data_IF_962872088958
#
_entry.id   IF_962872088958
#
_cell.length_a   1.000
_cell.length_b   1.000
_cell.length_c   1.000
_cell.angle_alpha   90.00
_cell.angle_beta   90.00
_cell.angle_gamma   90.00
#
_symmetry.space_group_name_H-M   'P 1'
#
loop_
_entity.id
_entity.type
_entity.pdbx_description
1 polymer ?
#
# COMPACT_ATOMS: atom_id res chain seq x y z
N UNK A 1 29.12 -8.27 -0.83
CA UNK A 1 28.06 -7.83 -1.46
C UNK A 1 27.76 -9.10 -1.70
N UNK A 2 26.23 -9.35 -1.41
CA UNK A 2 25.79 -10.78 -1.56
C UNK A 2 26.06 -11.26 -2.92
N UNK A 3 26.24 -12.49 -3.34
CA UNK A 3 26.46 -13.34 -4.62
C UNK A 3 25.12 -13.20 -5.69
N UNK A 4 25.59 -12.65 -6.24
CA UNK A 4 24.23 -12.88 -7.19
C UNK A 4 23.43 -14.48 -7.18
N UNK A 5 22.14 -14.62 -7.09
CA UNK A 5 21.74 -16.34 -6.95
C UNK A 5 21.09 -15.92 -8.34
N UNK A 6 20.90 -17.50 -8.60
CA UNK A 6 19.63 -17.71 -9.76
C UNK A 6 18.91 -19.22 -9.47
N UNK A 7 17.95 -18.78 -9.39
CA UNK A 7 16.83 -19.64 -8.45
C UNK A 7 16.06 -20.35 -10.01
N UNK A 8 15.16 -21.37 -9.55
CA UNK A 8 14.27 -22.27 -10.50
C UNK A 8 13.53 -21.32 -11.33
N UNK A 9 13.30 -21.10 -12.36
CA UNK A 9 12.09 -20.60 -13.08
C UNK A 9 10.71 -21.32 -12.52
N UNK A 10 9.65 -20.33 -12.56
CA UNK A 10 7.91 -20.54 -12.54
C UNK A 10 7.99 -21.42 -14.02
N UNK A 11 7.43 -22.66 -14.24
CA UNK A 11 7.12 -23.03 -15.37
C UNK A 11 6.08 -22.35 -16.01
N UNK A 12 6.15 -22.37 -17.36
CA UNK A 12 4.78 -22.30 -18.04
C UNK A 12 4.46 -20.62 -18.28
N UNK A 13 5.54 -19.59 -18.01
CA UNK A 13 5.44 -18.53 -18.10
C UNK A 13 5.81 -18.04 -19.37
N UNK A 14 4.36 -16.79 -19.32
CA UNK A 14 4.41 -16.01 -20.73
C UNK A 14 5.70 -14.43 -20.40
N UNK A 15 6.15 -14.30 -21.48
CA UNK A 15 7.18 -13.46 -20.88
C UNK A 15 6.69 -12.21 -20.74
N UNK A 16 7.29 -11.69 -19.57
CA UNK A 16 7.08 -10.02 -18.74
C UNK A 16 5.48 -10.31 -17.79
N UNK A 17 5.51 -11.34 -17.83
CA UNK A 17 4.53 -11.67 -17.05
C UNK A 17 4.21 -11.79 -15.17
N UNK A 18 5.82 -12.23 -15.06
CA UNK A 18 6.31 -12.25 -13.91
C UNK A 18 7.64 -11.38 -13.79
N UNK A 19 7.78 -10.63 -12.47
CA UNK A 19 9.14 -10.40 -12.62
C UNK A 19 10.56 -11.14 -12.95
N UNK A 20 11.92 -10.59 -13.53
CA UNK A 20 12.91 -11.53 -14.02
C UNK A 20 13.25 -12.32 -13.40
N UNK A 21 13.25 -11.84 -12.05
CA UNK A 21 14.36 -12.96 -11.23
C UNK A 21 13.15 -14.50 -10.53
N UNK A 22 11.91 -14.39 -11.14
CA UNK A 22 11.27 -15.99 -11.40
C UNK A 22 11.20 -16.54 -12.39
N UNK A 23 11.66 -15.31 -13.46
CA UNK A 23 12.16 -16.23 -15.03
C UNK A 23 13.25 -16.82 -14.62
N UNK A 24 14.00 -16.64 -13.98
CA UNK A 24 15.51 -17.64 -13.84
C UNK A 24 17.02 -17.11 -14.01
N UNK A 25 16.42 -15.23 -13.66
CA UNK A 25 17.59 -14.32 -14.25
C UNK A 25 17.91 -14.35 -12.93
N UNK A 26 19.09 -14.02 -13.07
CA UNK A 26 20.34 -13.49 -11.78
C UNK A 26 19.40 -12.08 -10.80
N UNK A 27 19.73 -12.75 -9.28
CA UNK A 27 19.22 -11.30 -8.44
C UNK A 27 19.80 -11.14 -7.51
N UNK A 28 20.46 -9.74 -6.87
CA UNK A 28 21.14 -9.61 -5.89
C UNK A 28 19.91 -9.67 -4.73
N UNK A 29 18.61 -9.01 -4.79
CA UNK A 29 17.95 -8.90 -3.51
C UNK A 29 17.29 -9.58 -3.42
N UNK A 30 16.94 -10.75 -3.47
CA UNK A 30 15.43 -12.25 -3.06
C UNK A 30 16.80 -13.27 -3.23
N UNK A 31 16.35 -14.28 -2.54
CA UNK A 31 17.27 -15.66 -1.84
C UNK A 31 16.06 -16.41 -1.69
N UNK A 32 16.50 -18.08 -1.67
CA UNK A 32 15.51 -18.91 -1.44
C UNK A 32 14.31 -18.88 -0.38
N UNK A 33 14.18 -17.89 0.96
CA UNK A 33 13.14 -17.83 1.88
C UNK A 33 12.30 -16.73 0.98
N UNK A 34 12.16 -15.60 0.35
CA UNK A 34 11.74 -15.31 -0.59
C UNK A 34 10.75 -15.67 -1.66
N UNK A 35 11.19 -16.89 -2.15
CA UNK A 35 10.68 -17.69 -3.32
C UNK A 35 9.69 -18.58 -2.24
N UNK A 36 10.63 -18.94 -1.67
CA UNK A 36 9.25 -20.53 -0.47
C UNK A 36 8.61 -19.14 -0.04
N UNK A 37 8.23 -18.27 0.54
CA UNK A 37 6.95 -17.30 0.26
C UNK A 37 6.20 -17.04 -0.53
N UNK A 38 6.87 -16.55 -1.65
CA UNK A 38 6.34 -16.49 -2.96
C UNK A 38 5.16 -17.74 -3.51
N UNK A 39 5.50 -18.97 -3.41
CA UNK A 39 5.05 -19.93 -3.79
C UNK A 39 3.87 -20.50 -2.47
N UNK A 40 4.24 -19.82 -1.25
CA UNK A 40 3.10 -20.11 0.24
C UNK A 40 2.20 -19.39 -0.41
N UNK A 41 2.23 -17.75 -0.59
CA UNK A 41 1.25 -16.61 -0.75
C UNK A 41 0.64 -17.29 -2.00
N UNK A 42 1.19 -17.50 -2.99
CA UNK A 42 0.73 -18.00 -4.03
C UNK A 42 -0.30 -18.87 -4.29
N UNK A 43 -0.13 -20.05 -3.50
CA UNK A 43 -0.93 -21.22 -3.18
C UNK A 43 -2.27 -20.44 -2.26
N UNK A 44 -1.75 -19.56 -1.47
CA UNK A 44 -3.17 -19.07 -0.80
C UNK A 44 -3.96 -18.23 -1.61
N UNK A 45 -3.87 -17.29 -2.71
CA UNK A 45 -4.07 -16.26 -3.48
C UNK A 45 -4.89 -18.05 -4.55
N UNK A 46 -4.60 -18.65 -5.08
CA UNK A 46 -5.43 -19.52 -5.68
C UNK A 46 -6.09 -20.09 -5.50
N UNK A 47 -6.36 -20.34 -4.02
CA UNK A 47 -7.23 -21.34 -3.30
C UNK A 47 -8.36 -20.28 -2.84
N UNK A 48 -7.98 -19.32 -2.27
CA UNK A 48 -9.01 -18.16 -1.35
C UNK A 48 -9.93 -17.36 -1.96
N UNK A 49 -8.78 -16.74 -3.50
CA UNK A 49 -9.09 -15.26 -3.71
C UNK A 49 -9.73 -15.61 -5.26
N UNK A 50 -8.93 -16.20 -6.02
CA UNK A 50 -8.55 -16.29 -7.27
C UNK A 50 -10.11 -16.83 -8.00
N UNK A 51 -10.63 -17.96 -7.16
CA UNK A 51 -12.28 -18.56 -7.54
C UNK A 51 -13.36 -17.20 -7.26
N UNK A 52 -12.91 -16.76 -6.17
CA UNK A 52 -14.31 -15.50 -5.70
C UNK A 52 -13.93 -14.44 -6.08
N UNK A 53 -13.13 -13.38 -6.86
CA UNK A 53 -12.65 -12.11 -6.88
C UNK A 53 -13.27 -11.45 -7.69
N UNK A 54 -14.39 -12.22 -8.75
CA UNK A 54 -15.01 -11.64 -9.49
C UNK A 54 -16.67 -11.06 -8.95
N UNK A 55 -16.71 -12.47 -8.12
CA UNK A 55 -18.56 -12.26 -7.06
C UNK A 55 -18.46 -10.68 -6.50
N UNK A 56 -16.81 -11.47 -5.85
CA UNK A 56 -16.44 -10.28 -4.75
C UNK A 56 -16.48 -8.37 -5.40
N UNK A 57 -16.34 -8.46 -6.21
CA UNK A 57 -15.86 -7.46 -7.29
C UNK A 57 -17.14 -7.01 -7.42
N UNK A 58 -18.33 -7.60 -8.03
CA UNK A 58 -19.58 -7.40 -8.20
C UNK A 58 -20.50 -6.99 -7.25
N UNK A 59 -20.52 -7.85 -6.35
CA UNK A 59 -20.85 -7.17 -4.68
C UNK A 59 -20.34 -6.38 -4.00
N UNK A 60 -18.93 -6.22 -4.27
CA UNK A 60 -18.49 -5.05 -3.55
C UNK A 60 -18.30 -5.73 -2.23
N UNK A 61 -18.38 -6.63 -1.87
CA UNK A 61 -18.22 -7.44 -0.20
C UNK A 61 -17.52 -8.11 -0.74
N UNK A 62 -15.91 -8.27 0.53
CA UNK A 62 -15.59 -9.85 0.28
C UNK A 62 -15.59 -10.29 1.34
N UNK A 63 -15.16 -12.24 1.33
CA UNK A 63 -15.80 -13.12 2.61
C UNK A 63 -15.03 -12.07 3.89
N UNK A 64 -15.48 -12.12 4.96
CA UNK A 64 -14.76 -11.57 6.22
C UNK A 64 -14.16 -12.58 6.97
N UNK A 65 -14.07 -13.86 6.72
CA UNK A 65 -13.16 -14.81 7.18
C UNK A 65 -12.11 -14.69 6.35
N UNK A 66 -11.63 -14.45 5.08
CA UNK A 66 -10.19 -14.39 4.81
C UNK A 66 -9.31 -13.27 5.40
N UNK A 67 -10.08 -12.57 6.00
CA UNK A 67 -9.16 -11.31 6.92
C UNK A 67 -8.75 -12.17 7.95
N UNK A 68 -9.29 -13.00 8.82
CA UNK A 68 -8.59 -14.13 9.93
C UNK A 68 -7.66 -15.08 9.50
N UNK A 69 -7.84 -15.79 8.25
CA UNK A 69 -7.23 -16.41 7.45
C UNK A 69 -5.71 -16.01 7.28
N UNK A 70 -5.88 -14.73 6.64
CA UNK A 70 -4.65 -14.01 6.33
C UNK A 70 -3.50 -13.58 7.56
N UNK A 71 -4.42 -13.46 8.60
CA UNK A 71 -4.28 -13.16 10.03
C UNK A 71 -3.17 -14.35 10.79
N UNK A 72 -3.88 -15.92 10.64
CA UNK A 72 -3.49 -17.12 11.03
C UNK A 72 -2.06 -17.67 10.69
N UNK A 73 -2.09 -17.05 9.10
CA UNK A 73 -0.88 -17.61 8.07
C UNK A 73 0.25 -16.64 8.20
N UNK A 74 0.08 -15.77 9.45
CA UNK A 74 1.24 -14.37 9.70
C UNK A 74 1.40 -13.81 8.68
N UNK A 75 0.94 -13.53 7.80
CA UNK A 75 0.63 -12.57 6.55
C UNK A 75 0.69 -11.11 7.37
N UNK A 76 -0.08 -10.64 8.07
CA UNK A 76 -0.73 -9.48 9.25
C UNK A 76 0.68 -9.39 9.39
N UNK A 77 1.34 -10.34 10.48
CA UNK A 77 2.66 -10.04 10.84
C UNK A 77 3.45 -9.62 10.12
N UNK A 78 3.77 -9.69 8.95
CA UNK A 78 4.45 -9.85 7.89
C UNK A 78 4.34 -7.74 7.68
N UNK A 79 3.03 -7.54 7.29
CA UNK A 79 2.90 -6.87 6.93
C UNK A 79 2.56 -5.28 7.57
N UNK A 80 3.53 -5.79 9.01
CA UNK A 80 3.08 -4.11 10.12
C UNK A 80 3.97 -3.18 9.81
N UNK A 81 4.63 -3.35 8.80
CA UNK A 81 5.75 -2.19 8.79
C UNK A 81 6.84 -1.89 9.45
N UNK A 82 7.31 -2.92 10.21
CA UNK A 82 8.49 -3.23 10.83
C UNK A 82 9.27 -4.05 10.52
N UNK A 83 10.88 -3.49 10.58
CA UNK A 83 11.97 -4.20 9.94
C UNK A 83 12.28 -6.03 10.65
N UNK A 84 11.78 -6.08 11.68
CA UNK A 84 11.93 -7.22 12.07
C UNK A 84 10.58 -8.02 12.31
N UNK A 85 10.16 -9.39 12.41
CA UNK A 85 9.27 -9.72 12.68
C UNK A 85 8.74 -9.60 13.71
N UNK A 86 7.39 -9.18 14.55
CA UNK A 86 7.06 -8.66 15.35
C UNK A 86 6.72 -9.63 16.60
N UNK A 87 7.87 -10.66 17.04
CA UNK A 87 7.95 -11.66 17.71
C UNK A 87 7.41 -11.50 19.37
N UNK A 88 7.83 -10.16 19.64
CA UNK A 88 7.34 -10.31 21.01
C UNK A 88 5.94 -9.65 21.28
N UNK A 89 5.04 -9.53 19.88
CA UNK A 89 3.57 -9.56 20.31
C UNK A 89 2.82 -10.54 19.99
N UNK A 90 3.83 -11.67 19.19
CA UNK A 90 3.10 -12.89 18.95
C UNK A 90 3.71 -13.95 18.48
N UNK A 91 3.03 -15.18 19.07
CA UNK A 91 3.76 -16.92 17.88
C UNK A 91 2.91 -16.88 16.35
N UNK A 92 2.49 -16.28 16.68
CA UNK A 92 1.43 -16.22 14.96
C UNK A 92 3.32 -16.36 14.21
N UNK A 93 3.38 -17.26 13.07
CA UNK A 93 4.46 -17.39 12.26
C UNK A 93 3.93 -17.48 10.51
N UNK A 94 5.10 -17.29 10.04
CA UNK A 94 4.90 -17.45 8.14
C UNK A 94 5.26 -18.76 8.31
N UNK A 95 5.00 -19.78 7.74
CA UNK A 95 5.72 -21.05 7.50
C UNK A 95 6.33 -21.10 6.60
N UNK A 96 7.10 -20.72 5.42
CA UNK A 96 8.05 -20.26 4.93
C UNK A 96 9.21 -19.83 5.13
N UNK A 97 9.33 -18.87 6.01
CA UNK A 97 10.26 -17.75 6.24
C UNK A 97 10.27 -17.55 8.01
N UNK A 98 11.71 -18.72 8.32
CA UNK A 98 12.03 -17.84 10.24
C UNK A 98 12.16 -16.32 10.06
N UNK A 99 11.62 -15.65 11.38
CA UNK A 99 11.54 -14.38 11.93
C UNK A 99 12.80 -14.25 11.75
N UNK A 100 13.84 -14.66 11.65
CA UNK A 100 15.12 -14.43 11.74
C UNK A 100 15.99 -13.55 10.28
N UNK A 101 15.38 -14.15 9.59
CA UNK A 101 15.04 -14.00 8.01
C UNK A 101 14.28 -13.40 7.74
N UNK A 102 13.07 -12.73 7.95
CA UNK A 102 12.43 -11.72 7.44
C UNK A 102 13.32 -10.86 7.17
N UNK A 103 13.06 -9.99 6.01
CA UNK A 103 13.05 -8.41 5.57
C UNK A 103 12.24 -8.22 4.73
N UNK A 104 12.17 -6.47 4.55
CA UNK A 104 11.45 -5.73 3.47
C UNK A 104 10.60 -6.64 2.40
N UNK A 105 11.91 -7.20 1.79
CA UNK A 105 11.42 -8.24 0.31
C UNK A 105 10.32 -9.17 0.60
N UNK A 106 10.62 -9.61 1.50
CA UNK A 106 9.39 -10.57 2.20
C UNK A 106 7.91 -9.89 2.22
N UNK A 107 7.80 -8.55 2.96
CA UNK A 107 6.68 -7.67 2.83
C UNK A 107 5.90 -7.88 1.44
N UNK A 108 7.41 -7.47 0.82
CA UNK A 108 6.38 -7.09 -0.83
C UNK A 108 6.22 -8.12 -1.47
N UNK A 109 6.64 -9.48 -1.36
CA UNK A 109 6.44 -10.36 -2.23
C UNK A 109 4.87 -10.87 -1.45
N UNK A 110 4.49 -10.55 -0.40
CA UNK A 110 3.09 -11.08 -0.31
C UNK A 110 1.91 -10.33 -0.60
N UNK A 111 2.42 -8.40 -0.78
CA UNK A 111 1.67 -7.56 -1.14
C UNK A 111 1.56 -7.71 -2.88
N UNK A 112 2.80 -8.07 -3.89
CA UNK A 112 2.56 -8.78 -5.06
C UNK A 112 1.91 -10.07 -5.06
N UNK A 113 1.90 -11.11 -4.47
CA UNK A 113 1.69 -12.01 -4.62
C UNK A 113 -0.34 -12.37 -4.31
N UNK A 114 -0.56 -11.31 -3.85
CA UNK A 114 -1.95 -10.82 -3.28
C UNK A 114 -2.79 -9.46 -4.35
N UNK A 115 -1.87 -9.21 -5.18
CA UNK A 115 -2.03 -8.20 -6.36
C UNK A 115 -2.10 -8.93 -7.62
N UNK A 116 -1.25 -10.21 -7.83
CA UNK A 116 -1.91 -11.32 -9.05
C UNK A 116 -3.24 -11.64 -9.03
N UNK A 117 -4.22 -11.72 -8.06
CA UNK A 117 -5.82 -11.80 -8.23
C UNK A 117 -6.30 -10.66 -9.16
N UNK A 118 -5.47 -9.72 -9.25
CA UNK A 118 -6.06 -8.66 -10.16
C UNK A 118 -7.25 -7.89 -9.86
N UNK A 119 -7.42 -7.46 -8.36
CA UNK A 119 -8.59 -6.91 -7.67
C UNK A 119 -7.38 -6.04 -6.58
N UNK A 120 -7.63 -4.73 -6.48
CA UNK A 120 -7.28 -3.71 -5.70
C UNK A 120 -8.32 -3.65 -4.49
N UNK A 121 -9.60 -4.00 -4.83
CA UNK A 121 -10.70 -4.13 -3.71
C UNK A 121 -10.32 -5.04 -2.67
N UNK A 122 -9.73 -6.50 -2.93
CA UNK A 122 -9.37 -7.75 -2.45
C UNK A 122 -8.38 -7.28 -1.69
N UNK A 123 -7.33 -6.53 -2.69
CA UNK A 123 -6.40 -6.30 -1.51
C UNK A 123 -5.88 -4.92 -0.26
N UNK A 124 -6.96 -4.63 -0.77
CA UNK A 124 -7.33 -2.78 0.35
C UNK A 124 -7.84 -3.88 1.62
N UNK A 125 -8.67 -4.60 0.90
CA UNK A 125 -9.58 -5.46 2.05
C UNK A 125 -9.00 -6.59 3.21
N UNK A 126 -8.09 -6.83 2.61
CA UNK A 126 -6.73 -7.19 3.55
C UNK A 126 -5.69 -6.59 3.98
N UNK A 127 -5.46 -5.59 3.41
CA UNK A 127 -3.84 -4.78 4.10
C UNK A 127 -4.40 -3.09 3.67
N UNK A 128 -5.45 -2.40 3.34
CA UNK A 128 -5.82 -0.80 2.87
C UNK A 128 -5.24 -0.28 4.09
N UNK A 129 -6.41 -0.78 5.15
CA UNK A 129 -6.23 0.33 6.16
C UNK A 129 -4.79 -0.17 7.49
N UNK A 130 -5.02 -1.35 7.20
CA UNK A 130 -3.54 -2.38 8.42
C UNK A 130 -2.67 -1.95 7.93
N UNK A 131 -1.96 -1.78 6.62
CA UNK A 131 -0.53 -1.94 6.57
C UNK A 131 -0.38 -0.20 6.69
N UNK A 132 -1.03 0.91 7.21
CA UNK A 132 -1.19 2.37 6.92
C UNK A 132 -1.03 2.73 8.59
N UNK A 133 -2.14 1.89 9.40
CA UNK A 133 -2.24 2.28 10.94
C UNK A 133 -1.18 2.04 12.08
N UNK A 134 -1.02 0.08 11.45
CA UNK A 134 -0.33 -0.50 12.42
C UNK A 134 1.27 0.16 12.55
N UNK A 135 2.04 0.63 11.51
CA UNK A 135 3.01 0.85 11.61
C UNK A 135 3.59 2.29 12.67
N UNK A 136 2.48 2.76 12.73
CA UNK A 136 2.13 4.43 13.41
C UNK A 136 2.10 3.74 14.63
N UNK A 137 0.99 2.37 15.05
CA UNK A 137 1.21 1.65 16.63
C UNK A 137 2.60 1.58 17.38
N UNK A 138 3.33 0.72 16.04
CA UNK A 138 4.58 0.34 16.55
C UNK A 138 5.29 0.99 16.75
N UNK A 139 5.72 2.23 15.84
CA UNK A 139 6.73 3.39 15.53
C UNK A 139 6.85 4.57 16.93
N UNK A 140 5.45 4.67 17.58
CA UNK A 140 4.92 5.32 18.41
C UNK A 140 3.95 5.08 19.10
N UNK A 141 3.23 4.31 19.19
CA UNK A 141 2.74 3.84 20.52
C UNK A 141 3.32 3.66 21.59
N UNK A 142 2.52 3.78 22.94
CA UNK A 142 3.34 3.53 24.11
C UNK A 142 3.74 2.33 24.33
N UNK A 143 4.21 1.32 25.09
CA UNK A 143 4.73 0.14 25.38
C UNK A 143 2.93 -0.61 26.23
N UNK A 144 2.21 0.44 26.90
CA UNK A 144 1.15 -0.41 27.21
C UNK A 144 0.39 -0.48 26.11
N UNK A 145 0.45 0.71 25.14
CA UNK A 145 -0.79 0.54 23.85
C UNK A 145 -0.49 -0.68 22.96
N UNK A 146 0.62 -0.97 22.97
CA UNK A 146 1.29 -2.15 21.84
C UNK A 146 1.05 -3.16 22.44
N UNK A 147 1.70 -3.56 24.04
CA UNK A 147 0.86 -4.57 24.57
C UNK A 147 -0.42 -5.20 24.84
N UNK A 148 -1.45 -4.19 24.96
CA UNK A 148 -2.92 -4.43 24.67
C UNK A 148 -3.30 -4.30 23.53
N UNK A 149 -3.21 -4.38 22.23
CA UNK A 149 -3.64 -4.09 20.90
C UNK A 149 -3.26 -4.77 19.77
N UNK A 150 -1.44 -4.88 19.89
CA UNK A 150 -1.43 -5.82 18.75
C UNK A 150 -1.08 -7.10 18.47
N UNK A 151 -1.18 -8.21 19.96
CA UNK A 151 -1.66 -9.42 19.83
C UNK A 151 -2.83 -9.80 18.60
N UNK A 152 -4.07 -8.94 19.25
CA UNK A 152 -5.11 -9.43 18.35
C UNK A 152 -5.14 -8.61 16.81
N UNK A 153 -4.92 -7.54 16.66
CA UNK A 153 -4.47 -7.06 15.26
C UNK A 153 -3.70 -7.93 14.64
N UNK A 154 -2.72 -8.55 14.65
CA UNK A 154 -1.88 -9.81 14.48
C UNK A 154 -1.98 -10.77 14.05
N UNK A 155 -3.22 -10.49 14.73
CA UNK A 155 -3.77 -12.21 14.58
C UNK A 155 -4.98 -12.25 14.08
N UNK A 156 -5.29 -11.25 13.52
CA UNK A 156 -5.93 -10.60 12.56
C UNK A 156 -8.00 -10.51 12.99
N UNK A 157 -7.95 -10.71 14.19
CA UNK A 157 -9.07 -11.07 15.34
C UNK A 157 -9.83 -9.17 15.19
N UNK A 158 -8.85 -8.31 15.24
CA UNK A 158 -8.97 -6.73 15.59
C UNK A 158 -8.77 -6.08 14.47
N UNK A 159 -8.97 -5.12 13.64
CA UNK A 159 -9.00 -4.59 12.61
C UNK A 159 -8.23 -2.65 12.91
N UNK A 160 -7.71 -2.55 12.31
CA UNK A 160 -7.06 -0.84 12.81
C UNK A 160 -7.14 -0.23 11.09
N UNK A 161 -7.43 1.10 11.11
CA UNK A 161 -7.42 2.03 9.96
C UNK A 161 -6.90 2.75 10.24
N UNK A 162 -6.19 4.13 9.36
CA UNK A 162 -5.57 5.28 9.81
C UNK A 162 -6.97 6.41 9.29
N UNK A 163 -7.00 7.15 10.14
CA UNK A 163 -8.26 8.44 9.84
C UNK A 163 -7.50 9.42 9.74
N UNK A 164 -6.61 10.33 8.69
CA UNK A 164 -6.48 11.52 8.56
C UNK A 164 -7.65 12.47 7.44
N UNK A 165 -7.74 11.98 6.48
CA UNK A 165 -8.34 13.13 5.59
C UNK A 165 -9.69 13.06 6.31
N UNK A 166 -10.12 14.22 5.62
CA UNK A 166 -11.36 15.42 6.13
C UNK A 166 -11.69 15.46 4.86
N UNK A 167 -13.01 16.21 4.25
CA UNK A 167 -14.02 16.94 3.22
C UNK A 167 -13.28 17.91 3.03
N UNK A 168 -13.04 18.83 3.64
CA UNK A 168 -12.08 19.90 3.74
C UNK A 168 -10.28 19.86 3.62
N UNK A 169 -9.88 18.89 3.97
CA UNK A 169 -8.69 18.74 4.02
C UNK A 169 -8.05 17.36 3.10
N UNK A 170 -7.29 17.07 2.36
CA UNK A 170 -6.89 16.06 2.00
C UNK A 170 -5.62 16.61 1.54
N UNK A 171 -4.73 17.01 0.65
CA UNK A 171 -3.44 17.64 0.36
C UNK A 171 -3.04 18.50 1.22
N UNK A 172 -3.54 19.02 2.14
CA UNK A 172 -3.13 20.32 3.38
C UNK A 172 -4.02 19.83 4.43
N UNK A 173 -3.21 18.55 4.99
CA UNK A 173 -3.54 17.78 6.05
C UNK A 173 -3.27 19.08 7.47
N UNK A 174 -2.46 19.53 7.02
CA UNK A 174 -1.92 20.87 8.36
C UNK A 174 -3.17 21.65 8.63
N UNK A 175 -4.08 21.26 7.99
CA UNK A 175 -5.34 22.58 8.07
C UNK A 175 -6.72 21.38 8.41
N UNK A 176 -6.94 20.08 8.78
CA UNK A 176 -7.52 19.47 9.27
C UNK A 176 -8.37 20.24 10.50
N UNK A 177 -9.43 19.88 10.81
CA UNK A 177 -10.65 20.13 11.75
C UNK A 177 -11.25 19.42 12.23
N UNK A 178 -11.35 18.33 12.87
CA UNK A 178 -11.30 17.10 13.73
C UNK A 178 -10.78 17.72 15.21
N UNK A 179 -11.49 18.06 16.22
CA UNK A 179 -11.02 18.29 17.29
C UNK A 179 -10.79 17.23 18.21
N UNK A 180 -10.08 17.89 19.42
CA UNK A 180 -9.84 16.75 20.74
C UNK A 180 -9.58 17.46 21.64
N UNK A 181 -10.80 18.00 22.31
CA UNK A 181 -10.40 18.54 23.45
C UNK A 181 -10.52 18.10 24.73
N UNK A 182 -9.36 18.33 25.55
CA UNK A 182 -9.17 17.94 27.11
C UNK A 182 -10.49 17.92 27.40
N UNK A 183 -11.08 16.50 28.79
CA UNK A 183 -11.77 16.80 29.63
C UNK A 183 -11.64 17.34 30.52
N UNK A 184 -12.90 18.11 31.16
CA UNK A 184 -12.61 18.54 32.61
C UNK A 184 -11.69 17.85 33.67
N UNK A 185 -11.47 16.76 33.92
CA UNK A 185 -11.13 15.84 34.56
C UNK A 185 -9.30 15.64 34.28
N UNK A 186 -9.28 16.65 33.10
CA UNK A 186 -7.66 15.97 32.04
C UNK A 186 -7.40 14.73 32.02
N UNK A 187 -8.23 13.36 32.32
CA UNK A 187 -8.03 12.44 31.85
C UNK A 187 -8.83 11.47 30.18
N UNK A 188 -9.38 12.37 29.90
CA UNK A 188 -9.82 12.36 28.45
C UNK A 188 -9.96 13.19 27.00
N UNK A 189 -9.79 12.79 25.99
CA UNK A 189 -9.99 13.80 25.62
C UNK A 189 -11.54 13.43 24.45
N UNK A 190 -12.26 14.51 23.92
CA UNK A 190 -13.49 14.16 23.33
C UNK A 190 -13.48 14.89 22.59
N UNK A 191 -13.67 13.79 21.21
CA UNK A 191 -13.32 13.85 20.08
C UNK A 191 -14.45 13.92 19.34
N UNK A 192 -14.38 14.87 18.09
CA UNK A 192 -15.32 15.52 17.86
C UNK A 192 -15.19 15.96 16.13
N UNK A 193 -15.80 15.26 14.57
CA UNK A 193 -15.77 15.56 13.60
C UNK A 193 -15.64 14.52 12.65
N UNK A 194 -15.27 15.08 11.29
CA UNK A 194 -15.58 14.24 10.04
C UNK A 194 -14.26 13.65 9.55
N UNK A 195 -14.07 12.14 9.06
CA UNK A 195 -13.06 12.00 8.24
C UNK A 195 -13.48 11.22 7.13
N UNK A 196 -12.95 11.15 6.51
CA UNK A 196 -13.78 10.32 4.89
C UNK A 196 -12.62 9.93 4.01
N UNK A 197 -12.77 9.18 2.99
CA UNK A 197 -12.07 8.00 2.38
C UNK A 197 -11.15 6.94 3.45
N UNK A 198 -11.77 6.61 4.35
CA UNK A 198 -11.08 5.76 5.52
C UNK A 198 -11.26 4.33 5.31
N UNK A 199 -10.06 3.38 4.01
CA UNK A 199 -10.32 2.59 3.74
C UNK A 199 -10.31 1.51 5.25
N UNK A 200 -10.53 0.28 4.96
CA UNK A 200 -11.68 -0.41 5.89
C UNK A 200 -12.58 0.24 7.11
N UNK A 201 -12.78 1.56 7.50
CA UNK A 201 -12.95 1.96 8.38
C UNK A 201 -14.55 1.63 8.87
N UNK A 202 -15.07 1.19 7.92
CA UNK A 202 -16.60 0.22 7.89
C UNK A 202 -16.33 -1.14 9.07
N UNK A 203 -14.95 -1.77 9.05
CA UNK A 203 -14.85 -2.76 9.58
C UNK A 203 -13.70 -2.69 10.73
N UNK A 204 -13.12 -1.47 11.11
CA UNK A 204 -11.94 -1.68 11.82
C UNK A 204 -13.03 -1.08 13.30
N UNK A 205 -12.23 -1.83 14.03
CA UNK A 205 -12.01 -1.83 15.24
C UNK A 205 -11.43 -0.44 16.33
N UNK A 206 -10.33 -0.17 15.49
CA UNK A 206 -9.81 0.42 16.23
C UNK A 206 -9.25 1.79 15.35
N UNK A 207 -9.27 3.02 15.62
CA UNK A 207 -8.73 4.35 14.39
C UNK A 207 -7.70 5.34 14.70
N UNK A 208 -6.16 4.78 14.07
CA UNK A 208 -5.60 5.95 13.97
C UNK A 208 -5.66 7.10 13.69
N UNK A 209 -6.14 8.17 14.47
CA UNK A 209 -6.76 9.52 13.82
C UNK A 209 -5.56 10.54 14.67
N UNK A 210 -6.19 11.45 13.66
CA UNK A 210 -5.32 13.01 13.09
C UNK A 210 -6.17 13.78 14.04
N UNK A 211 -5.91 14.43 14.80
CA UNK A 211 -7.15 15.21 15.43
C UNK A 211 -6.15 16.70 15.84
N UNK A 212 -6.84 18.05 15.79
CA UNK A 212 -6.69 19.24 16.29
C UNK A 212 -6.85 19.03 17.68
N UNK A 213 -5.49 19.57 18.64
CA UNK A 213 -5.34 19.45 20.30
C UNK A 213 -4.94 21.13 20.56
N UNK A 214 -4.07 21.45 19.35
CA UNK A 214 -3.42 22.91 19.06
C UNK A 214 -3.92 24.24 18.44
N UNK A 215 -2.93 24.99 18.07
CA UNK A 215 -3.62 26.61 17.22
C UNK A 215 -3.49 25.50 16.10
N UNK A 216 -3.71 26.01 14.92
CA UNK A 216 -3.46 25.82 13.25
C UNK A 216 -2.43 25.45 13.03
N UNK A 217 -2.27 24.69 11.87
CA UNK A 217 -1.38 24.07 11.08
C UNK A 217 -0.68 23.37 11.85
N UNK A 218 0.65 22.45 11.67
CA UNK A 218 1.30 21.72 11.82
C UNK A 218 1.35 21.33 13.10
N UNK A 219 2.02 21.99 13.88
CA UNK A 219 2.40 22.15 15.80
C UNK A 219 1.21 21.74 16.32
N UNK A 220 -0.13 21.63 15.84
CA UNK A 220 -1.48 21.82 16.84
C UNK A 220 -2.28 20.11 16.72
N UNK A 221 -1.27 19.04 15.27
CA UNK A 221 -2.17 18.09 15.32
C UNK A 221 -1.31 16.85 16.39
N UNK A 222 -2.31 15.59 17.06
CA UNK A 222 -1.88 15.17 17.70
C UNK A 222 -2.72 13.71 17.40
N UNK A 223 -1.54 12.71 17.22
CA UNK A 223 -2.32 11.24 16.38
C UNK A 223 -3.12 10.82 18.00
N UNK A 224 -4.23 10.12 18.00
CA UNK A 224 -4.72 9.50 18.86
C UNK A 224 -5.44 8.04 18.30
N UNK A 225 -5.04 7.00 19.07
CA UNK A 225 -5.72 6.18 19.01
C UNK A 225 -7.24 5.58 19.55
N UNK A 226 -8.29 5.50 19.06
CA UNK A 226 -9.35 5.76 19.25
C UNK A 226 -10.17 4.30 19.14
N UNK A 227 -10.88 3.80 20.16
CA UNK A 227 -11.08 2.48 19.67
C UNK A 227 -12.84 2.71 19.69
N UNK A 228 -13.47 1.81 18.58
CA UNK A 228 -14.86 1.96 18.35
C UNK A 228 -15.74 1.71 19.83
N UNK A 229 -16.76 3.05 19.18
CA UNK A 229 -17.74 2.98 20.39
C UNK A 229 -19.14 3.21 19.32
N UNK A 230 -19.70 1.70 19.64
CA UNK A 230 -20.95 2.43 18.86
C UNK A 230 -21.76 3.85 18.83
N UNK A 231 -22.08 4.31 20.26
CA UNK A 231 -22.97 5.22 20.59
C UNK A 231 -22.11 6.67 20.36
N UNK A 232 -20.89 6.49 19.98
CA UNK A 232 -20.68 8.24 19.26
C UNK A 232 -19.81 8.16 18.46
N UNK A 233 -19.31 6.73 17.62
CA UNK A 233 -18.90 6.61 16.29
C UNK A 233 -19.53 6.33 15.35
N UNK A 234 -19.88 6.80 14.29
CA UNK A 234 -20.66 6.63 13.00
C UNK A 234 -19.74 6.39 11.85
N UNK A 235 -20.01 5.21 10.84
CA UNK A 235 -19.41 5.07 10.03
C UNK A 235 -20.24 4.61 8.94
N UNK A 236 -20.38 5.34 7.31
CA UNK A 236 -20.82 4.99 6.70
C UNK A 236 -19.86 4.42 5.09
N UNK A 237 -20.25 3.57 4.35
CA UNK A 237 -19.38 3.18 3.21
C UNK A 237 -19.47 4.36 1.99
N UNK A 238 -18.57 4.60 1.68
CA UNK A 238 -19.01 4.92 0.51
C UNK A 238 -18.48 4.59 -1.00
N UNK A 239 -19.53 4.66 -1.77
CA UNK A 239 -19.30 3.73 -3.39
C UNK A 239 -18.30 5.01 -3.90
N UNK A 240 -17.12 4.06 -4.50
CA UNK A 240 -16.00 4.01 -5.37
C UNK A 240 -16.13 3.46 -6.33
N UNK A 241 -15.49 4.36 -7.54
CA UNK A 241 -15.34 3.92 -9.20
C UNK A 241 -14.93 2.38 -8.93
N UNK A 242 -13.80 2.43 -8.03
CA UNK A 242 -13.16 0.79 -7.95
C UNK A 242 -12.91 0.45 -6.34
N UNK A 243 -12.01 -0.50 -6.27
CA UNK A 243 -12.16 -0.64 -4.95
C UNK A 243 -13.06 -1.05 -3.82
N UNK A 244 -13.98 -1.81 -5.06
CA UNK A 244 -15.59 -1.71 -4.40
C UNK A 244 -15.80 -2.34 -2.72
N UNK A 245 -14.60 -3.70 -2.11
CA UNK A 245 -14.39 -4.29 -1.52
C UNK A 245 -13.85 -4.03 -0.50
N UNK A 246 -12.96 -2.99 -0.73
CA UNK A 246 -12.03 -2.50 0.32
C UNK A 246 -12.32 -1.80 2.07
N UNK A 247 -13.79 -1.26 1.41
CA UNK A 247 -14.61 -0.44 3.00
C UNK A 247 -14.34 1.16 2.83
N UNK A 248 -13.93 1.67 1.73
CA UNK A 248 -13.90 2.90 1.75
C UNK A 248 -15.22 3.29 3.01
N UNK A 249 -14.80 4.58 3.39
CA UNK A 249 -15.23 4.63 4.96
C UNK A 249 -15.82 6.09 4.95
N UNK A 250 -16.57 6.88 5.16
CA UNK A 250 -17.23 8.12 6.12
C UNK A 250 -16.94 7.85 7.61
N UNK A 251 -16.49 8.51 8.24
CA UNK A 251 -16.17 8.00 9.43
C UNK A 251 -16.29 9.22 10.32
N UNK A 252 -17.57 9.23 11.30
CA UNK A 252 -17.94 10.37 11.70
C UNK A 252 -17.94 10.15 13.89
N UNK A 253 -17.33 10.95 14.58
CA UNK A 253 -16.69 11.32 15.63
C UNK A 253 -18.09 12.17 16.45
N UNK A 254 -18.81 12.05 17.34
CA UNK A 254 -19.38 12.88 18.10
C UNK A 254 -18.94 12.33 19.76
N UNK A 255 -18.24 13.88 19.94
CA UNK A 255 -17.80 13.97 21.84
C UNK A 255 -17.30 12.03 22.35
N UNK A 256 -16.77 11.80 21.19
CA UNK A 256 -15.82 9.98 21.45
C UNK A 256 -14.99 10.38 22.47
N UNK A 257 -15.02 10.01 23.39
CA UNK A 257 -14.20 9.56 25.03
C UNK A 257 -13.07 8.64 24.34
N UNK A 258 -11.65 9.53 24.43
CA UNK A 258 -10.24 8.87 24.28
C UNK A 258 -9.84 9.18 24.92
N UNK A 259 -9.03 7.95 25.85
CA UNK A 259 -8.08 7.96 27.04
C UNK A 259 -6.23 9.29 26.65
N UNK A 260 -6.06 9.56 27.95
CA UNK A 260 -4.58 10.27 27.28
C UNK A 260 -3.85 9.72 26.99
N UNK A 261 -3.65 8.31 27.37
CA UNK A 261 -2.40 7.26 27.03
C UNK A 261 -2.96 6.59 26.11
N UNK A 262 -3.82 7.29 25.35
CA UNK A 262 -3.56 6.53 24.03
C UNK A 262 -3.51 7.48 23.23
N UNK A 263 -2.84 8.49 23.63
CA UNK A 263 -1.87 9.32 22.21
C UNK A 263 -0.46 8.41 21.29
N UNK A 264 -0.79 8.69 20.68
CA UNK A 264 0.06 8.15 19.74
C UNK A 264 1.43 9.02 19.14
N UNK A 265 3.04 8.76 19.73
CA UNK A 265 3.30 9.63 19.90
C UNK A 265 4.05 11.03 20.80
N UNK A 266 3.93 12.59 20.34
CA UNK A 266 3.65 13.05 21.40
C UNK A 266 2.42 14.02 21.21
N UNK A 267 1.67 14.81 22.36
CA UNK A 267 0.88 15.93 21.99
C UNK A 267 1.17 17.10 20.45
N UNK A 268 0.61 17.62 20.20
CA UNK A 268 1.21 18.54 19.36
C UNK A 268 1.94 18.20 18.19
N UNK A 269 2.55 16.80 18.19
CA UNK A 269 3.63 16.13 17.64
C UNK A 269 3.36 15.52 16.67
N UNK A 270 1.88 15.03 16.12
CA UNK A 270 1.32 14.08 15.46
C UNK A 270 1.92 14.52 14.02
N UNK A 271 1.89 15.32 13.27
CA UNK A 271 1.77 15.66 12.24
C UNK A 271 3.71 14.89 11.67
N UNK A 272 4.13 15.01 12.74
CA UNK A 272 5.76 14.20 11.95
C UNK A 272 5.52 12.55 12.38
N UNK A 273 4.70 12.03 12.98
CA UNK A 273 4.18 10.57 13.13
C UNK A 273 3.74 10.19 12.15
N UNK A 274 2.80 11.37 11.25
CA UNK A 274 1.95 11.23 10.02
C UNK A 274 3.37 10.73 8.18
N UNK A 275 4.14 11.94 8.68
CA UNK A 275 5.09 12.09 7.69
C UNK A 275 6.31 10.86 7.60
N UNK A 276 6.21 10.47 8.93
CA UNK A 276 7.55 9.36 9.24
C UNK A 276 6.83 8.11 8.60
N UNK A 277 4.76 7.72 8.76
CA UNK A 277 4.73 6.77 8.23
C UNK A 277 4.34 6.43 6.40
N UNK A 278 4.29 7.66 5.58
CA UNK A 278 4.37 7.67 4.44
C UNK A 278 4.77 7.01 3.30
N UNK A 279 5.97 7.07 3.57
CA UNK A 279 7.02 6.23 2.55
C UNK A 279 6.86 5.00 2.91
N UNK A 280 6.69 4.47 4.03
CA UNK A 280 6.00 2.96 3.84
C UNK A 280 5.00 2.75 3.06
N UNK A 281 4.03 2.90 3.25
CA UNK A 281 2.54 3.37 2.50
C UNK A 281 2.92 3.75 0.85
N UNK A 282 4.06 4.24 0.58
CA UNK A 282 4.04 4.76 -0.90
C UNK A 282 4.99 3.86 -1.05
N UNK A 283 5.96 2.88 -0.47
CA UNK A 283 6.79 1.41 -1.15
C UNK A 283 5.34 0.17 -1.62
N UNK A 284 4.03 0.62 -0.52
CA UNK A 284 3.45 -0.70 -0.70
C UNK A 284 2.22 -0.11 -1.99
N UNK A 285 2.44 1.05 -2.19
CA UNK A 285 1.44 1.57 -3.59
C UNK A 285 2.28 0.99 -4.31
N UNK A 286 3.46 0.97 -4.71
CA UNK A 286 4.31 1.10 -6.05
C UNK A 286 4.37 -0.47 -5.72
N UNK A 287 4.24 -1.78 -4.49
CA UNK A 287 4.50 -2.81 -5.29
C UNK A 287 3.40 -3.42 -5.81
N UNK A 288 1.93 -2.57 -5.42
CA UNK A 288 0.73 -2.75 -6.01
C UNK A 288 0.42 -2.63 -7.18
N UNK A 289 0.69 -0.79 -7.50
CA UNK A 289 0.49 -0.65 -8.82
C UNK A 289 1.57 -1.07 -10.49
N UNK A 290 2.82 -2.15 -9.42
CA UNK A 290 3.85 -2.13 -10.48
C UNK A 290 3.08 -4.11 -10.87
N UNK A 291 2.82 -4.66 -10.06
CA UNK A 291 2.12 -5.52 -10.01
C UNK A 291 0.47 -5.55 -10.80
N UNK A 292 -0.16 -5.01 -10.58
CA UNK A 292 -1.60 -4.65 -11.48
C UNK A 292 -0.91 -4.35 -12.74
N UNK A 293 0.25 -3.63 -13.26
CA UNK A 293 0.66 -3.37 -14.30
C UNK A 293 0.78 -4.69 -15.09
N UNK A 294 1.57 -5.89 -14.61
CA UNK A 294 1.85 -6.61 -14.93
C UNK A 294 0.63 -7.88 -15.50
N UNK A 295 -0.02 -7.79 -14.10
CA UNK A 295 -1.69 -8.49 -14.43
C UNK A 295 -2.13 -8.15 -15.89
N UNK A 296 -2.14 -6.31 -15.78
CA UNK A 296 -2.85 -5.85 -17.23
C UNK A 296 -1.93 -6.66 -18.32
N UNK A 297 -0.68 -6.85 -18.50
CA UNK A 297 0.03 -7.25 -19.77
C UNK A 297 -0.35 -8.51 -19.66
N UNK A 298 -0.14 -9.65 -18.59
CA UNK A 298 -0.38 -10.61 -19.08
C UNK A 298 -2.00 -11.39 -19.65
N UNK A 299 -2.77 -10.60 -18.56
CA UNK A 299 -4.30 -10.25 -19.19
C UNK A 299 -4.32 -10.38 -20.97
N UNK A 300 -3.91 -9.39 -21.31
CA UNK A 300 -3.77 -8.73 -22.55
C UNK A 300 -2.90 -9.74 -23.85
N UNK A 301 -1.82 -9.91 -23.08
CA UNK A 301 -0.84 -10.81 -23.77
C UNK A 301 -1.61 -12.46 -23.90
N UNK A 302 -1.86 -12.87 -23.41
CA UNK A 302 -3.06 -13.85 -23.10
C UNK A 302 -4.34 -13.88 -23.96
N UNK A 303 -5.53 -12.91 -24.02
CA UNK A 303 -5.93 -12.53 -25.12
C UNK A 303 -5.71 -12.22 -26.82
N UNK A 304 -4.81 -11.85 -26.66
CA UNK A 304 -3.39 -11.72 -28.07
C UNK A 304 -3.36 -12.74 -28.69
N UNK A 305 -3.08 -13.79 -27.74
CA UNK A 305 -2.77 -14.96 -28.65
C UNK A 305 -3.10 -15.62 -28.75
N UNK A 306 -5.43 -15.31 -28.26
CA UNK A 306 -5.83 -16.53 -28.59
C UNK A 306 -6.89 -15.92 -29.80
N UNK A 307 -7.35 -14.42 -29.55
CA UNK A 307 -7.87 -13.98 -30.36
C UNK A 307 -7.88 -13.54 -31.52
N UNK A 308 -8.55 -13.83 -33.26
CA UNK A 308 -8.44 -13.96 -34.22
C UNK A 308 -9.35 -12.49 -35.03
N UNK A 309 -8.50 -11.69 -35.98
CA UNK A 309 -8.80 -10.48 -36.38
C UNK A 309 -8.20 -10.75 -37.75
N UNK A 310 -8.68 -9.97 -38.86
CA UNK A 310 -8.39 -9.70 -40.10
C UNK A 310 -7.48 -11.26 -40.68
N UNK A 311 -7.73 -12.87 -40.31
CA UNK A 311 -7.50 -13.63 -40.74
C UNK A 311 -6.45 -14.32 -40.20
N UNK A 312 -5.95 -13.54 -38.81
CA UNK A 312 -4.57 -14.28 -37.88
C UNK A 312 -4.76 -13.62 -36.40
N UNK A 313 -4.12 -14.26 -35.94
CA UNK A 313 -3.87 -14.29 -34.35
C UNK A 313 -3.60 -12.34 -34.07
N UNK A 314 -4.52 -11.70 -33.26
CA UNK A 314 -4.32 -10.46 -32.61
C UNK A 314 -2.76 -10.20 -32.09
N UNK A 315 -2.07 -11.02 -31.92
CA UNK A 315 -0.45 -10.82 -31.71
C UNK A 315 0.16 -10.32 -32.68
N UNK A 316 -0.16 -11.07 -34.27
CA UNK A 316 0.50 -10.79 -35.26
C UNK A 316 0.82 -9.52 -36.15
N UNK A 317 -0.36 -8.58 -35.50
CA UNK A 317 -0.61 -7.15 -35.81
C UNK A 317 1.05 -6.25 -35.44
N UNK A 318 1.70 -5.64 -36.07
CA UNK A 318 2.82 -5.09 -35.24
C UNK A 318 2.47 -3.85 -34.62
N UNK A 319 0.83 -3.21 -34.91
CA UNK A 319 0.35 -2.29 -33.97
C UNK A 319 -0.07 -2.73 -32.10
N UNK A 320 -0.27 -4.02 -32.58
CA UNK A 320 -0.51 -4.67 -30.99
C UNK A 320 1.11 -5.23 -30.38
N UNK A 321 1.97 -5.36 -31.13
CA UNK A 321 3.44 -5.75 -30.51
C UNK A 321 3.72 -4.61 -30.14
N UNK A 322 4.03 -3.09 -30.67
CA UNK A 322 4.51 -2.05 -29.91
C UNK A 322 3.65 -1.46 -28.83
N UNK A 323 2.21 -2.25 -28.45
CA UNK A 323 2.07 -1.95 -27.17
C UNK A 323 2.48 -2.51 -26.09
N UNK A 324 2.77 -3.96 -26.11
CA UNK A 324 3.20 -4.83 -25.43
C UNK A 324 4.73 -4.32 -25.10
N UNK A 325 5.28 -3.81 -26.25
CA UNK A 325 6.98 -3.07 -26.11
C UNK A 325 6.50 -1.93 -25.26
N UNK A 326 5.85 -1.23 -25.44
CA UNK A 326 5.91 -0.41 -24.22
C UNK A 326 5.32 -0.64 -23.16
N UNK A 327 4.57 -1.01 -22.88
CA UNK A 327 3.94 -1.40 -21.52
C UNK A 327 5.12 -2.41 -20.55
N UNK A 328 6.03 -3.60 -21.25
CA UNK A 328 7.30 -3.97 -20.59
C UNK A 328 8.00 -3.25 -20.02
N UNK A 329 8.51 -2.17 -20.96
CA UNK A 329 9.50 -1.63 -20.83
C UNK A 329 9.45 -0.08 -19.53
N UNK A 330 8.33 -0.30 -19.81
CA UNK A 330 7.68 0.85 -18.38
C UNK A 330 7.82 -0.42 -17.10
N UNK A 331 7.18 -1.15 -16.85
CA UNK A 331 7.29 -2.33 -16.11
C UNK A 331 8.38 -2.34 -15.71
N UNK A 332 9.37 -3.34 -16.73
CA UNK A 332 10.75 -3.42 -16.12
C UNK A 332 11.56 -2.18 -15.35
N UNK A 333 11.46 -1.45 -16.21
CA UNK A 333 12.15 -0.06 -15.84
C UNK A 333 11.82 0.29 -14.31
N UNK A 334 10.46 0.14 -13.90
CA UNK A 334 9.81 0.62 -12.21
C UNK A 334 10.21 -0.29 -11.51
N UNK A 335 10.30 -1.81 -12.06
CA UNK A 335 10.91 -2.82 -10.99
C UNK A 335 11.89 -2.45 -11.05
N UNK A 336 12.68 -2.36 -11.70
CA UNK A 336 14.28 -2.33 -11.05
C UNK A 336 14.52 -0.87 -10.33
N UNK A 337 13.58 -0.05 -10.57
CA UNK A 337 13.91 1.18 -9.64
C UNK A 337 13.30 1.06 -7.70
N UNK A 338 12.14 0.30 -8.09
CA UNK A 338 11.39 -0.32 -6.87
C UNK A 338 12.33 -1.21 -5.88
N UNK A 339 13.32 -2.22 -6.72
CA UNK A 339 13.79 -3.06 -6.07
C UNK A 339 14.76 -2.37 -5.28
N UNK A 340 15.74 -1.30 -6.12
CA UNK A 340 16.75 -0.51 -5.77
C UNK A 340 16.16 0.09 -4.24
N UNK A 341 14.88 1.02 -4.80
CA UNK A 341 14.41 1.61 -3.38
C UNK A 341 13.96 0.16 -1.77
N UNK A 342 13.95 -0.39 -2.71
CA UNK A 342 13.20 -1.49 -0.98
C UNK A 342 15.19 -1.69 -0.46
N UNK A 343 15.87 -2.10 -1.30
CA UNK A 343 17.70 -2.42 -1.03
C UNK A 343 18.00 -1.73 -0.13
N UNK A 344 17.92 -0.07 -0.31
CA UNK A 344 18.51 1.44 0.29
C UNK A 344 17.54 1.00 1.41
N UNK A 345 15.98 0.74 1.38
CA UNK A 345 15.16 0.69 2.87
C UNK A 345 16.08 -0.24 3.37
N UNK A 346 15.88 -1.70 3.16
CA UNK A 346 16.39 -2.85 3.88
C UNK A 346 17.47 -2.08 4.98
N UNK A 347 18.78 -1.45 4.36
CA UNK A 347 20.03 -0.96 5.06
C UNK A 347 20.09 0.16 5.32
N UNK A 348 19.40 1.39 4.90
CA UNK A 348 19.06 2.96 5.89
C UNK A 348 18.69 2.40 7.50
N UNK A 349 19.28 3.15 8.13
CA UNK A 349 18.62 3.11 9.47
C UNK A 349 17.24 4.35 9.35
N UNK A 350 16.49 4.62 10.18
CA UNK A 350 14.74 5.05 10.12
C UNK A 350 15.27 6.80 9.58
N UNK A 351 16.26 7.06 10.03
CA UNK A 351 16.36 8.42 10.03
C UNK A 351 16.94 8.94 9.00
N UNK A 352 18.04 7.96 8.41
CA UNK A 352 18.73 8.27 7.08
C UNK A 352 17.46 7.82 5.94
N UNK A 353 16.81 6.54 5.97
CA UNK A 353 16.29 6.20 5.41
C UNK A 353 14.65 7.61 5.17
N UNK A 354 14.30 8.15 5.83
CA UNK A 354 13.50 9.20 5.97
C UNK A 354 14.10 10.50 5.26
N UNK A 355 15.58 11.01 5.06
CA UNK A 355 16.05 12.14 4.90
C UNK A 355 16.36 11.54 2.84
N UNK A 356 16.90 10.63 3.06
CA UNK A 356 17.42 10.44 1.40
C UNK A 356 16.20 9.46 0.74
N UNK A 357 15.29 9.08 1.17
CA UNK A 357 14.27 8.27 0.30
C UNK A 357 13.07 8.73 0.12
N UNK A 358 12.66 9.76 0.97
CA UNK A 358 11.67 10.49 0.89
C UNK A 358 11.26 11.49 -0.88
N UNK A 359 11.94 11.52 -1.17
CA UNK A 359 12.08 12.46 -2.44
C UNK A 359 11.89 11.10 -3.76
N UNK A 360 12.85 10.26 -3.58
CA UNK A 360 13.28 9.16 -5.09
C UNK A 360 11.56 8.09 -4.67
N UNK A 361 11.74 7.79 -3.38
CA UNK A 361 10.08 7.17 -2.96
C UNK A 361 8.91 7.83 -3.63
N UNK A 362 8.87 8.78 -3.26
CA UNK A 362 7.61 10.41 -4.16
C UNK A 362 7.36 9.93 -5.55
N UNK A 363 8.59 9.90 -6.15
CA UNK A 363 8.90 10.18 -7.54
C UNK A 363 8.59 8.66 -8.15
N UNK A 364 9.51 7.53 -7.64
CA UNK A 364 8.63 6.50 -8.17
C UNK A 364 7.27 6.13 -7.94
N UNK A 365 6.28 6.71 -7.13
CA UNK A 365 4.93 6.11 -6.67
C UNK A 365 4.57 6.99 -8.00
N UNK A 366 4.74 8.34 -8.39
CA UNK A 366 4.36 9.10 -9.09
C UNK A 366 4.58 8.06 -10.54
N UNK A 367 4.98 7.67 -10.64
CA UNK A 367 5.71 6.72 -12.14
C UNK A 367 5.18 5.55 -12.55
N UNK A 368 5.17 4.97 -10.98
CA UNK A 368 4.38 3.71 -11.12
C UNK A 368 2.96 4.01 -11.44
N UNK A 369 2.02 4.78 -11.09
CA UNK A 369 0.98 5.18 -11.14
C UNK A 369 0.53 5.14 -12.39
N UNK A 370 1.26 6.30 -13.28
CA UNK A 370 1.38 6.48 -14.24
C UNK A 370 1.30 5.63 -15.42
N UNK A 371 2.34 4.88 -15.03
CA UNK A 371 2.64 3.19 -15.90
C UNK A 371 1.84 2.61 -15.67
N UNK A 372 0.97 2.47 -14.47
CA UNK A 372 -0.39 1.40 -14.54
C UNK A 372 -1.85 2.03 -15.26
N UNK A 373 -1.91 3.73 -15.35
CA UNK A 373 -2.93 3.95 -16.17
C UNK A 373 -2.03 3.87 -17.58
N UNK A 374 -0.95 3.76 -18.38
CA UNK A 374 -0.81 3.61 -19.37
C UNK A 374 -1.49 1.97 -19.20
N UNK A 375 -0.83 0.90 -18.93
CA UNK A 375 -0.73 -0.85 -19.28
C UNK A 375 -2.61 -0.70 -18.71
N UNK A 376 -3.29 0.19 -18.37
CA UNK A 376 -4.65 -0.11 -17.88
C UNK A 376 -5.62 0.29 -19.38
N UNK A 377 -4.73 1.79 -20.01
CA UNK A 377 -5.54 2.05 -21.45
C UNK A 377 -5.24 0.78 -22.66
N UNK A 378 -4.03 0.47 -22.50
CA UNK A 378 -3.94 -0.29 -23.47
C UNK A 378 -4.18 -1.84 -23.25
N UNK A 379 -4.68 -2.47 -22.37
CA UNK A 379 -5.01 -3.52 -21.92
C UNK A 379 -6.48 -3.54 -22.38
N UNK A 380 -6.93 -2.31 -21.77
CA UNK A 380 -8.42 -2.02 -22.42
C UNK A 380 -8.89 -2.07 -23.94
N UNK A 381 -8.03 -1.28 -24.68
CA UNK A 381 -7.85 -1.27 -26.05
C UNK A 381 -7.33 -2.75 -26.83
N UNK A 382 -6.71 -3.35 -26.38
CA UNK A 382 -6.09 -4.56 -26.57
C UNK A 382 -7.43 -5.35 -26.71
N UNK A 383 -8.03 -5.25 -25.42
CA UNK A 383 -9.19 -5.60 -25.54
C UNK A 383 -10.54 -5.46 -25.93
N UNK A 384 -10.91 -4.35 -26.74
CA UNK A 384 -12.06 -3.89 -27.17
C UNK A 384 -13.30 -3.82 -26.40
N UNK A 385 -14.32 -3.99 -26.92
CA UNK A 385 -15.40 -4.20 -26.28
C UNK A 385 -15.13 -4.67 -25.26
N UNK A 386 -14.64 -5.96 -24.76
CA UNK A 386 -14.92 -6.62 -23.57
C UNK A 386 -14.69 -6.07 -22.16
N UNK A 387 -13.50 -5.12 -22.84
CA UNK A 387 -13.31 -3.82 -21.48
C UNK A 387 -13.69 -3.17 -20.88
N UNK A 388 -14.92 -3.13 -21.64
CA UNK A 388 -15.97 -2.36 -21.37
C UNK A 388 -17.10 -3.04 -20.30
N UNK A 389 -17.24 -4.34 -20.48
CA UNK A 389 -17.91 -5.13 -19.59
C UNK A 389 -17.81 -5.25 -18.76
N UNK A 390 -18.72 -5.41 -17.16
CA UNK A 390 -18.03 -6.13 -16.03
C UNK A 390 -17.95 -7.58 -15.73
N UNK A 391 -17.00 -8.05 -15.32
CA UNK A 391 -17.05 -9.34 -15.34
C UNK A 391 -16.54 -10.07 -16.99
N UNK A 392 -16.31 -11.49 -16.82
CA UNK A 392 -16.50 -12.48 -17.76
C UNK A 392 -15.03 -12.64 -18.40
N UNK A 393 -14.53 -12.19 -19.71
CA UNK A 393 -13.28 -12.58 -20.07
C UNK A 393 -11.94 -11.42 -19.87
N UNK A 394 -13.10 -10.49 -20.05
CA UNK A 394 -12.32 -8.80 -19.79
C UNK A 394 -12.53 -8.39 -18.38
N UNK A 395 -13.47 -9.31 -17.47
CA UNK A 395 -13.60 -8.65 -16.05
C UNK A 395 -12.20 -7.73 -15.41
N UNK A 396 -10.96 -8.69 -15.35
CA UNK A 396 -9.77 -8.55 -14.72
C UNK A 396 -9.62 -6.90 -15.13
N UNK A 397 -9.36 -6.58 -16.65
CA UNK A 397 -8.95 -5.65 -17.18
C UNK A 397 -9.81 -4.56 -16.65
N UNK A 398 -10.94 -4.70 -16.76
CA UNK A 398 -12.33 -3.60 -16.91
C UNK A 398 -12.42 -2.94 -15.17
N UNK A 399 -12.11 -3.92 -13.88
CA UNK A 399 -11.93 -3.63 -12.37
C UNK A 399 -10.67 -3.23 -12.73
N UNK A 400 -9.51 -3.19 -13.11
CA UNK A 400 -8.34 -2.78 -12.96
C UNK A 400 -8.22 -1.23 -13.72
N UNK A 401 -8.77 -0.88 -14.62
CA UNK A 401 -9.53 0.04 -15.42
C UNK A 401 -9.70 1.45 -14.29
N UNK A 402 -11.38 0.49 -13.29
CA UNK A 402 -11.66 1.55 -12.86
C UNK A 402 -10.51 1.65 -11.58
N UNK A 403 -9.82 0.87 -11.46
CA UNK A 403 -8.97 0.90 -9.70
C UNK A 403 -7.89 1.68 -9.89
N UNK A 404 -7.33 2.04 -11.40
CA UNK A 404 -6.27 3.11 -11.11
C UNK A 404 -5.98 4.41 -10.15
N UNK A 405 -7.42 4.89 -10.62
CA UNK A 405 -7.57 6.28 -10.01
C UNK A 405 -7.21 6.43 -8.49
N UNK A 406 -7.49 4.83 -7.88
CA UNK A 406 -7.18 4.80 -6.37
C UNK A 406 -5.81 4.47 -6.06
N UNK A 407 -4.91 4.14 -7.09
CA UNK A 407 -3.55 4.67 -6.93
C UNK A 407 -3.08 5.84 -7.29
N UNK A 408 -3.54 6.28 -8.05
CA UNK A 408 -2.99 7.67 -8.61
C UNK A 408 -2.81 8.91 -7.68
N UNK A 409 -4.26 8.83 -6.81
CA UNK A 409 -4.44 10.26 -5.88
C UNK A 409 -3.83 9.99 -4.51
N UNK A 410 -4.63 8.87 -4.05
CA UNK A 410 -4.34 8.50 -2.16
C UNK A 410 -2.60 8.51 -1.86
N UNK A 411 -1.80 8.36 -1.05
CA UNK A 411 -0.68 8.10 -0.50
C UNK A 411 0.12 9.45 -0.78
N UNK A 412 -0.66 10.64 -1.48
CA UNK A 412 0.08 11.77 -2.48
C UNK A 412 -0.61 11.89 -3.70
N UNK A 413 -0.72 13.04 -4.47
CA UNK A 413 -1.00 13.01 -5.88
C UNK A 413 -0.34 12.76 -6.65
N UNK A 414 -0.33 12.59 -7.76
CA UNK A 414 0.95 12.52 -8.98
C UNK A 414 1.67 14.14 -8.79
N UNK A 415 1.06 14.90 -8.69
CA UNK A 415 1.60 16.19 -8.83
C UNK A 415 2.26 16.60 -7.30
N UNK A 416 1.85 16.20 -6.10
CA UNK A 416 2.80 16.35 -5.04
C UNK A 416 3.68 15.49 -5.06
N UNK A 417 3.41 14.84 -5.45
CA UNK A 417 4.58 13.97 -5.25
C UNK A 417 5.80 14.23 -6.20
N UNK A 418 5.63 14.60 -7.67
CA UNK A 418 6.61 14.83 -8.45
C UNK A 418 7.34 16.11 -8.03
N UNK A 419 6.35 17.13 -6.97
CA UNK A 419 7.12 18.24 -6.55
C UNK A 419 7.88 17.75 -5.44
N UNK A 420 7.42 17.53 -4.43
CA UNK A 420 8.41 16.11 -3.27
C UNK A 420 9.51 15.74 -3.66
N UNK A 421 9.38 14.92 -5.24
CA UNK A 421 10.46 14.67 -5.29
C UNK A 421 11.79 15.71 -5.66
N UNK A 422 11.39 16.94 -5.83
CA UNK A 422 12.28 18.11 -6.41
C UNK A 422 12.29 18.51 -5.17
N UNK A 423 11.53 18.54 -4.13
CA UNK A 423 11.56 19.84 -2.95
C UNK A 423 12.41 19.30 -2.23
N UNK A 424 12.93 17.51 -1.95
CA UNK A 424 13.65 17.17 -1.38
C UNK A 424 14.90 17.32 -1.69
N UNK A 425 15.56 17.18 -2.70
CA UNK A 425 16.46 17.20 -3.40
C UNK A 425 16.93 18.31 -3.28
N UNK A 426 16.30 19.36 -3.72
CA UNK A 426 16.58 21.04 -3.43
C UNK A 426 17.56 21.13 -1.95
N UNK A 427 17.03 20.51 -0.88
CA UNK A 427 17.81 20.88 0.32
C UNK A 427 19.10 19.90 0.42
N UNK A 428 19.13 19.61 -0.51
CA UNK A 428 20.91 19.47 -1.10
C UNK A 428 21.42 19.57 -1.52
N UNK A 429 20.76 20.36 -2.73
CA UNK A 429 21.20 21.47 -3.38
C UNK A 429 21.96 22.73 -2.63
N UNK A 430 20.89 23.33 -1.71
CA UNK A 430 21.95 24.06 -0.87
C UNK A 430 22.84 23.95 -0.06
N UNK A 431 23.06 22.73 0.15
CA UNK A 431 24.57 22.15 0.84
C UNK A 431 25.56 22.15 0.14
N UNK A 432 25.12 21.77 -1.51
CA UNK A 432 26.15 22.18 -2.55
C UNK A 432 26.51 23.49 -2.98
N UNK A 433 25.35 23.88 -3.18
CA UNK A 433 25.52 25.75 -3.09
C UNK A 433 27.32 26.33 -1.88
N UNK A 434 26.60 25.78 -0.68
CA UNK A 434 27.02 26.14 0.40
C UNK A 434 29.08 25.41 0.55
N UNK A 435 28.99 24.01 -0.03
CA UNK A 435 30.04 23.77 0.04
C UNK A 435 31.40 24.74 -1.49
N UNK A 436 30.14 25.01 -2.35
CA UNK A 436 30.95 25.84 -3.29
C UNK A 436 32.09 26.88 -3.18
N UNK A 437 30.85 28.03 -2.27
CA UNK A 437 31.01 28.75 -1.42
C UNK A 437 32.60 28.93 -0.71
N UNK A 438 32.67 27.66 -0.01
CA UNK A 438 33.73 27.38 1.12
C UNK A 438 35.14 27.40 0.29
N UNK A 439 34.68 26.34 -1.26
CA UNK A 439 35.96 26.23 -1.98
C UNK A 439 36.58 27.51 -2.48
N UNK A 440 35.57 28.24 -2.72
CA UNK A 440 36.17 29.68 -3.79
C UNK A 440 36.77 30.40 -2.46
N UNK A 441 36.75 30.38 -1.15
CA UNK A 441 37.16 31.25 -0.46
C UNK A 441 38.70 30.60 0.17
N UNK A 442 39.37 29.38 -0.27
CA UNK A 442 40.43 29.05 -0.07
C UNK A 442 41.20 29.14 -1.23
#
# INVERSE_FOLDING_TARGET
MSTPVKLPPVSDLLPYTEPDYYQGFYTTYFNETHFALRDEVREFVNEFIVPYVDEWDVAGEVDPNLYREFGRRGYLCALAGVREYPTEYTDIRIKSVPPEKFDPFHEIIIIDEVCRAGSGGVCWFLMGGYNISVPAIFKFGSPALKRRVLPDILAGKKRSCLAITEPDAGSDVANLTTTATLSEDGKHYLVTGTKKWITNGIFSDYFVTATRTGKKGMGGITMLFIERDSQTVDTRKIMTQGMRGSGTTLLNFDETKVPVADVIGEVNGGFKSIMANFNHERLGIIAQATRFSRVLLQASLEWALERETFGTKLINHAVIRSKFGVMAGRIEGVQAWFNDLVLQYKYMDDQEAMVRLGGPIAACKALVTQTMELCAREASQIYGGLSYTQGGKGGTVERLYREVRAFAIPGGSEEIMIDLGVRQTLKDLKKYEQSLKKQTKL
#
